data_IF_362357153050
#
_entry.id   IF_362357153050
#
_cell.length_a   1.000
_cell.length_b   1.000
_cell.length_c   1.000
_cell.angle_alpha   90.00
_cell.angle_beta   90.00
_cell.angle_gamma   90.00
#
_symmetry.space_group_name_H-M   'P 1'
#
loop_
_entity.id
_entity.type
_entity.pdbx_description
1 polymer ?
#
# COMPACT_ATOMS: atom_id res chain seq x y z
N UNK A 1 21.56 4.18 -2.33
CA UNK A 1 21.89 5.55 -2.13
C UNK A 1 20.41 5.76 -2.72
N UNK A 2 20.06 6.49 -1.90
CA UNK A 2 18.65 7.52 -1.97
C UNK A 2 18.31 8.74 -2.72
N UNK A 3 18.03 8.45 -3.84
CA UNK A 3 18.19 9.57 -4.68
C UNK A 3 16.87 10.76 -3.86
N UNK A 4 17.18 11.68 -3.32
CA UNK A 4 16.57 13.27 -2.93
C UNK A 4 15.76 13.39 -4.43
N UNK A 5 15.87 13.21 -5.42
CA UNK A 5 15.56 13.65 -6.92
C UNK A 5 13.98 12.74 -7.25
N UNK A 6 13.31 12.07 -6.45
CA UNK A 6 12.44 11.62 -7.14
C UNK A 6 10.84 12.40 -6.74
N UNK A 7 10.01 12.02 -7.55
CA UNK A 7 8.78 12.90 -7.22
C UNK A 7 7.75 12.28 -6.08
N UNK A 8 8.36 11.14 -5.40
CA UNK A 8 7.89 10.97 -3.92
C UNK A 8 8.75 11.70 -2.73
N UNK A 9 10.17 12.11 -2.80
CA UNK A 9 10.85 12.59 -2.21
C UNK A 9 10.52 13.88 -2.34
N UNK A 10 9.91 14.52 -3.29
CA UNK A 10 9.35 15.78 -3.55
C UNK A 10 8.02 16.19 -2.67
N UNK A 11 6.89 15.12 -2.99
CA UNK A 11 5.81 15.29 -1.92
C UNK A 11 6.22 15.16 -1.10
N UNK A 12 7.39 14.14 0.05
CA UNK A 12 7.21 14.51 1.30
C UNK A 12 8.02 15.57 1.82
N UNK A 13 8.92 16.63 0.96
CA UNK A 13 9.52 17.72 1.25
C UNK A 13 8.65 18.82 1.10
N UNK A 14 7.83 18.62 0.07
CA UNK A 14 6.68 19.74 0.27
C UNK A 14 5.56 19.77 1.45
N UNK A 15 5.17 18.30 2.35
CA UNK A 15 4.65 18.07 3.47
C UNK A 15 5.10 18.58 4.82
N UNK A 16 6.28 18.60 4.59
CA UNK A 16 7.15 19.12 5.58
C UNK A 16 7.43 20.24 5.78
N UNK A 17 7.55 21.40 4.73
CA UNK A 17 7.33 22.74 4.30
C UNK A 17 5.99 23.15 4.23
N UNK A 18 4.83 22.81 3.83
CA UNK A 18 3.58 23.70 3.44
C UNK A 18 2.87 22.97 4.89
N UNK A 19 2.59 21.69 5.26
CA UNK A 19 1.66 21.19 5.79
C UNK A 19 2.15 20.30 7.21
N UNK A 20 2.95 20.56 7.81
CA UNK A 20 4.06 20.07 8.87
C UNK A 20 2.87 19.09 9.75
N UNK A 21 1.69 19.56 10.15
CA UNK A 21 0.99 18.89 10.82
C UNK A 21 0.21 17.86 10.58
N UNK A 22 0.13 17.47 9.11
CA UNK A 22 -0.30 16.33 8.59
C UNK A 22 0.50 15.47 8.43
N UNK A 23 2.03 15.47 8.86
CA UNK A 23 3.05 14.42 7.81
C UNK A 23 2.40 13.26 8.37
N UNK A 24 1.95 13.07 9.75
CA UNK A 24 1.99 11.83 10.43
C UNK A 24 0.96 11.54 9.84
N UNK A 25 -0.06 11.84 8.64
CA UNK A 25 -1.42 11.10 8.42
C UNK A 25 -1.09 10.85 7.30
N UNK A 26 -0.05 11.68 6.50
CA UNK A 26 -0.18 11.65 4.92
C UNK A 26 1.45 10.72 4.96
N UNK A 27 2.28 10.81 5.59
CA UNK A 27 3.55 9.30 5.31
C UNK A 27 2.67 7.98 5.71
N UNK A 28 3.83 6.95 5.21
CA UNK A 28 3.03 5.49 5.55
C UNK A 28 4.65 5.49 6.26
N UNK A 29 5.15 5.97 7.21
CA UNK A 29 5.83 5.38 8.39
C UNK A 29 7.05 4.95 7.83
N UNK A 30 7.64 4.39 9.10
CA UNK A 30 9.23 3.94 9.27
C UNK A 30 9.12 2.35 9.72
N UNK A 31 9.44 1.12 8.80
CA UNK A 31 9.69 -0.19 10.07
C UNK A 31 10.98 -0.26 9.74
N UNK A 32 11.60 -0.76 11.32
CA UNK A 32 12.66 -0.68 12.03
C UNK A 32 12.66 -2.09 12.47
N UNK A 33 13.93 -2.37 12.53
CA UNK A 33 14.85 -3.92 13.68
C UNK A 33 15.29 -3.41 14.54
N UNK A 34 14.99 -3.81 16.06
CA UNK A 34 16.50 -4.07 16.50
C UNK A 34 16.31 -4.96 17.34
N UNK A 35 18.30 -5.25 18.28
CA UNK A 35 17.64 -6.49 19.35
C UNK A 35 17.67 -6.03 20.18
N UNK A 36 17.72 -5.15 20.75
CA UNK A 36 17.02 -4.81 22.08
C UNK A 36 16.75 -2.65 22.34
N UNK A 37 15.47 -3.15 23.18
CA UNK A 37 14.96 -1.51 23.29
C UNK A 37 15.14 -1.65 25.17
N UNK A 38 16.11 -0.41 26.13
CA UNK A 38 15.34 0.07 26.41
C UNK A 38 14.50 1.35 27.00
N UNK A 39 13.52 1.31 27.83
CA UNK A 39 12.41 2.27 28.33
C UNK A 39 13.11 3.23 29.16
N UNK A 40 12.19 4.55 29.61
CA UNK A 40 12.49 5.67 30.53
C UNK A 40 11.44 4.81 31.11
N UNK A 41 12.04 4.44 32.49
CA UNK A 41 11.10 4.42 34.23
C UNK A 41 10.50 5.86 34.32
N UNK A 42 10.72 6.96 33.56
CA UNK A 42 9.91 8.46 33.90
C UNK A 42 8.56 8.47 33.19
N UNK A 43 8.17 7.18 32.51
CA UNK A 43 6.90 7.45 31.80
C UNK A 43 5.73 7.94 32.53
N UNK A 44 5.60 9.50 32.41
CA UNK A 44 4.14 9.83 33.07
C UNK A 44 3.38 9.87 32.10
N UNK A 45 2.10 9.83 32.58
CA UNK A 45 0.81 9.60 31.67
C UNK A 45 0.80 8.89 31.01
N UNK A 46 1.03 7.47 30.86
CA UNK A 46 0.64 6.36 29.68
C UNK A 46 1.74 6.37 28.97
N UNK A 47 2.21 7.16 28.50
CA UNK A 47 3.13 7.82 27.40
C UNK A 47 4.67 7.17 27.85
N UNK A 48 5.10 6.07 27.00
CA UNK A 48 6.41 4.71 26.94
C UNK A 48 7.44 5.86 26.46
N UNK A 49 8.41 6.26 27.11
CA UNK A 49 9.29 6.62 26.06
C UNK A 49 10.85 5.71 26.25
N UNK A 50 11.17 5.54 24.64
CA UNK A 50 12.60 5.00 24.63
C UNK A 50 13.82 5.18 25.23
N UNK A 51 14.33 5.08 25.94
CA UNK A 51 16.15 5.79 26.00
C UNK A 51 16.65 5.44 25.26
N UNK A 52 17.01 3.67 24.95
CA UNK A 52 18.08 3.89 24.30
C UNK A 52 17.43 2.43 22.84
N UNK A 53 17.99 2.02 22.30
CA UNK A 53 18.39 1.08 21.33
C UNK A 53 19.29 0.64 20.75
N UNK A 54 19.32 -0.75 20.45
CA UNK A 54 20.67 -1.26 20.01
C UNK A 54 20.38 -2.04 18.69
N UNK A 55 21.03 -1.65 17.88
CA UNK A 55 21.16 -2.43 16.54
C UNK A 55 19.79 -2.11 16.17
N UNK A 56 19.48 -0.59 15.57
CA UNK A 56 18.45 -0.42 14.91
C UNK A 56 19.21 0.02 13.42
N UNK A 57 18.17 -1.04 13.02
CA UNK A 57 17.99 -0.76 12.07
C UNK A 57 16.53 -0.70 10.92
N UNK A 58 16.65 0.48 9.63
CA UNK A 58 15.27 0.91 9.10
C UNK A 58 15.82 -0.13 8.01
N UNK A 59 14.33 -0.81 7.69
CA UNK A 59 14.17 -1.99 6.48
C UNK A 59 13.37 -1.05 5.83
N UNK A 60 12.59 -0.24 5.88
CA UNK A 60 11.36 0.00 5.13
C UNK A 60 11.36 1.92 5.55
N UNK A 61 10.91 2.82 4.74
CA UNK A 61 10.73 4.11 5.30
C UNK A 61 11.85 5.28 4.82
N UNK A 62 13.06 4.00 4.51
CA UNK A 62 14.68 4.92 4.01
C UNK A 62 14.18 6.12 3.16
N UNK A 63 13.54 6.29 2.33
CA UNK A 63 12.80 7.18 1.73
C UNK A 63 12.33 8.68 2.76
N UNK A 64 11.39 8.34 3.36
CA UNK A 64 11.18 9.28 4.63
C UNK A 64 11.78 9.86 5.39
N UNK A 65 12.89 8.93 5.82
CA UNK A 65 14.28 9.69 6.75
C UNK A 65 15.26 9.95 5.62
N UNK A 66 15.27 9.72 4.64
CA UNK A 66 16.14 10.60 3.80
C UNK A 66 15.69 12.09 3.33
N UNK A 67 14.58 12.42 3.32
CA UNK A 67 13.72 13.32 2.57
C UNK A 67 13.82 14.24 4.43
N UNK A 68 13.81 13.62 5.55
CA UNK A 68 13.69 14.41 6.69
C UNK A 68 15.08 14.91 6.81
N UNK A 69 15.77 14.19 6.77
CA UNK A 69 17.66 14.66 6.75
C UNK A 69 17.43 15.64 5.91
N UNK A 70 17.39 15.78 4.84
CA UNK A 70 17.14 16.39 3.91
C UNK A 70 16.40 17.74 3.73
N UNK A 71 15.74 17.52 4.54
CA UNK A 71 14.59 19.32 4.79
C UNK A 71 15.24 19.61 6.13
N UNK A 72 15.70 18.95 6.98
CA UNK A 72 16.43 19.63 7.71
C UNK A 72 17.80 20.18 7.85
N UNK A 73 18.47 19.73 6.99
CA UNK A 73 20.17 20.26 6.35
C UNK A 73 19.88 21.26 5.60
N UNK A 74 19.02 21.08 4.74
CA UNK A 74 19.07 22.30 3.22
C UNK A 74 17.76 23.38 3.07
N UNK A 75 17.02 22.74 4.09
CA UNK A 75 15.67 23.90 4.08
C UNK A 75 15.71 24.77 5.33
N UNK A 76 16.73 23.83 6.66
CA UNK A 76 16.66 24.72 7.86
C UNK A 76 15.12 24.19 8.47
N UNK A 77 14.40 22.74 7.97
CA UNK A 77 12.96 22.73 8.48
C UNK A 77 13.10 22.20 10.44
N UNK A 78 12.62 22.48 10.95
CA UNK A 78 12.32 22.21 12.71
C UNK A 78 11.54 20.98 12.27
N UNK A 79 12.33 19.94 12.75
CA UNK A 79 11.70 18.11 12.80
C UNK A 79 10.93 18.03 14.43
N UNK A 80 11.01 19.07 15.32
CA UNK A 80 10.65 19.42 16.73
C UNK A 80 9.21 18.27 16.80
N UNK A 81 8.31 18.99 15.56
CA UNK A 81 6.87 19.06 15.33
C UNK A 81 6.39 18.10 14.99
N UNK A 82 7.61 17.27 14.22
CA UNK A 82 7.31 16.42 13.24
C UNK A 82 7.01 14.70 13.71
N UNK A 83 5.90 14.18 13.58
CA UNK A 83 5.11 12.60 13.96
C UNK A 83 5.72 12.26 12.78
N UNK A 84 6.01 11.15 12.89
CA UNK A 84 6.08 9.33 12.27
C UNK A 84 5.72 8.81 12.70
N UNK A 85 5.06 7.57 12.12
CA UNK A 85 4.95 6.31 12.37
C UNK A 85 5.85 5.45 12.25
N UNK A 86 6.47 4.73 13.53
CA UNK A 86 7.28 4.01 13.17
C UNK A 86 6.53 2.23 14.08
N UNK A 87 6.75 1.46 13.23
CA UNK A 87 6.77 0.13 13.53
C UNK A 87 8.14 -0.83 14.04
N UNK A 88 8.91 -0.87 15.47
CA UNK A 88 9.62 -1.41 15.44
C UNK A 88 9.23 -2.88 15.93
N UNK A 89 10.23 -3.70 15.68
CA UNK A 89 10.06 -4.64 16.22
C UNK A 89 11.22 -5.24 16.51
N UNK A 90 11.28 -5.88 17.73
CA UNK A 90 12.53 -6.53 18.22
C UNK A 90 12.66 -7.91 18.62
N UNK A 91 14.00 -8.29 18.21
CA UNK A 91 14.11 -9.49 17.34
C UNK A 91 15.89 -9.90 18.23
N UNK A 92 15.64 -11.38 18.71
CA UNK A 92 16.55 -11.95 19.58
C UNK A 92 18.09 -11.66 18.00
N UNK A 93 19.31 -11.55 18.92
CA UNK A 93 20.75 -11.56 18.04
C UNK A 93 20.70 -12.98 17.37
N UNK A 94 20.57 -13.78 17.89
CA UNK A 94 20.24 -15.28 17.16
C UNK A 94 19.66 -15.13 15.88
N UNK A 95 18.44 -14.38 15.73
CA UNK A 95 17.67 -14.33 15.07
C UNK A 95 17.74 -13.15 13.51
N UNK A 96 18.86 -12.84 14.30
CA UNK A 96 18.86 -10.88 13.62
C UNK A 96 18.99 -11.54 11.78
N UNK A 97 20.20 -12.30 11.59
CA UNK A 97 20.28 -13.01 9.91
C UNK A 97 19.30 -13.43 9.28
N UNK A 98 18.58 -14.01 9.97
CA UNK A 98 17.40 -15.09 9.26
C UNK A 98 16.29 -14.17 9.17
N UNK A 99 15.70 -13.35 10.34
CA UNK A 99 14.38 -12.98 10.43
C UNK A 99 14.57 -11.31 9.94
N UNK A 100 15.15 -10.35 9.88
CA UNK A 100 15.75 -8.95 9.47
C UNK A 100 15.25 -9.36 7.59
N UNK A 101 15.93 -10.36 6.61
CA UNK A 101 15.40 -10.09 5.40
C UNK A 101 14.42 -10.50 5.32
N UNK A 102 13.95 -10.63 6.04
CA UNK A 102 12.19 -11.21 5.46
C UNK A 102 11.52 -10.24 6.29
N UNK A 103 11.76 -9.49 7.52
CA UNK A 103 10.89 -8.21 7.21
C UNK A 103 11.13 -7.29 6.79
N UNK A 104 12.07 -7.46 6.33
CA UNK A 104 12.43 -6.37 5.00
C UNK A 104 11.58 -6.53 3.27
N UNK A 105 11.80 -8.12 3.41
CA UNK A 105 10.96 -8.26 1.71
C UNK A 105 9.47 -8.43 2.07
N UNK A 106 9.24 -8.64 3.27
CA UNK A 106 7.50 -8.33 3.31
C UNK A 106 7.26 -6.82 3.64
N UNK A 107 7.71 -6.14 3.72
CA UNK A 107 7.70 -4.54 3.95
C UNK A 107 8.12 -3.68 2.78
N UNK A 108 8.73 -4.67 2.03
CA UNK A 108 9.02 -3.64 0.56
C UNK A 108 7.99 -4.63 -0.48
N UNK A 109 7.51 -5.80 -0.17
CA UNK A 109 7.07 -6.45 -1.44
C UNK A 109 4.92 -5.64 -1.32
N UNK A 110 4.87 -4.91 -0.71
CA UNK A 110 3.25 -4.55 -0.10
C UNK A 110 3.31 -3.79 -1.93
N UNK A 111 1.52 -4.17 -2.28
CA UNK A 111 1.32 -3.63 -3.61
C UNK A 111 1.47 -2.61 -3.51
N UNK A 112 1.72 -1.95 -4.61
CA UNK A 112 1.98 -0.80 -4.90
C UNK A 112 0.03 -0.44 -5.58
N UNK A 113 -0.39 1.08 -4.85
CA UNK A 113 -1.71 1.04 -5.13
C UNK A 113 -1.42 2.00 -6.23
N UNK A 114 -2.23 1.70 -7.27
CA UNK A 114 -2.14 2.49 -8.41
C UNK A 114 -2.77 3.96 -8.17
N UNK A 115 -2.96 4.82 -9.06
CA UNK A 115 -3.52 6.14 -8.98
C UNK A 115 -5.27 5.97 -9.40
N UNK A 116 -5.09 4.98 -10.63
CA UNK A 116 -6.17 4.15 -11.00
C UNK A 116 -7.33 3.50 -10.11
N UNK A 117 -6.78 3.12 -8.92
CA UNK A 117 -7.54 2.17 -8.02
C UNK A 117 -8.15 3.09 -6.99
N UNK A 118 -7.71 4.65 -6.63
CA UNK A 118 -8.25 5.73 -6.23
C UNK A 118 -9.83 6.05 -6.75
N UNK A 119 -9.93 5.56 -8.12
CA UNK A 119 -10.76 6.07 -8.69
C UNK A 119 -11.65 5.10 -8.96
N UNK A 120 -11.45 3.85 -7.99
CA UNK A 120 -12.31 2.72 -7.83
C UNK A 120 -14.04 3.01 -7.67
N UNK A 121 -13.79 3.82 -6.48
CA UNK A 121 -15.31 4.25 -5.87
C UNK A 121 -16.13 5.62 -6.85
N UNK A 122 -15.33 6.43 -8.10
CA UNK A 122 -16.17 7.19 -8.22
C UNK A 122 -17.57 6.98 -8.73
N UNK A 123 -18.46 7.87 -8.59
CA UNK A 123 -19.55 7.28 -9.24
C UNK A 123 -20.30 6.50 -10.74
N UNK A 124 -19.27 7.07 -11.48
CA UNK A 124 -19.09 6.76 -13.33
C UNK A 124 -18.58 5.11 -13.01
N UNK A 125 -17.57 4.88 -12.43
CA UNK A 125 -17.58 3.70 -12.28
C UNK A 125 -18.31 2.19 -11.39
N UNK A 126 -18.94 3.39 -10.73
CA UNK A 126 -19.57 2.06 -10.15
C UNK A 126 -21.14 2.29 -10.78
N UNK A 127 -22.15 3.22 -11.91
CA UNK A 127 -22.96 3.19 -12.65
C UNK A 127 -22.42 2.28 -13.45
N UNK A 128 -21.42 2.05 -14.27
CA UNK A 128 -20.78 1.48 -15.30
C UNK A 128 -20.63 0.01 -15.26
N UNK A 129 -20.30 -0.13 -13.83
CA UNK A 129 -20.20 -1.88 -13.13
C UNK A 129 -21.88 -2.44 -13.21
N UNK A 130 -22.71 -1.30 -13.15
CA UNK A 130 -24.24 -1.61 -12.79
C UNK A 130 -24.71 -2.18 -14.02
N UNK A 131 -24.05 -1.31 -15.26
CA UNK A 131 -24.23 -1.53 -16.66
C UNK A 131 -23.87 -2.71 -17.10
N UNK A 132 -22.52 -3.09 -17.30
CA UNK A 132 -22.02 -3.99 -17.02
C UNK A 132 -22.65 -5.41 -16.56
N UNK A 133 -23.20 -5.43 -15.48
CA UNK A 133 -24.07 -6.61 -14.91
C UNK A 133 -25.02 -6.49 -15.46
N UNK A 134 -25.58 -5.60 -15.89
CA UNK A 134 -27.04 -5.89 -16.01
C UNK A 134 -27.44 -6.00 -17.47
N UNK A 135 -26.44 -6.02 -18.39
CA UNK A 135 -26.56 -5.98 -19.33
C UNK A 135 -26.33 -7.39 -20.37
N UNK A 136 -26.67 -8.26 -21.04
CA UNK A 136 -26.02 -8.98 -21.75
C UNK A 136 -24.95 -8.75 -22.54
N UNK A 137 -23.85 -9.70 -22.70
CA UNK A 137 -23.11 -9.30 -23.69
C UNK A 137 -23.57 -9.80 -25.40
N UNK A 138 -23.32 -9.23 -26.39
CA UNK A 138 -23.46 -9.78 -27.59
C UNK A 138 -23.39 -11.23 -27.69
N UNK A 139 -24.21 -12.08 -28.24
CA UNK A 139 -23.88 -13.65 -28.50
C UNK A 139 -23.17 -13.85 -29.78
N UNK A 140 -22.24 -14.91 -29.29
CA UNK A 140 -21.30 -15.41 -30.29
C UNK A 140 -21.89 -16.41 -31.05
N UNK A 141 -21.66 -16.04 -32.22
CA UNK A 141 -22.60 -17.14 -33.23
C UNK A 141 -22.80 -18.93 -32.81
N UNK A 142 -21.81 -19.04 -31.97
CA UNK A 142 -21.64 -20.41 -31.26
C UNK A 142 -21.71 -21.09 -29.57
N UNK A 143 -21.96 -19.58 -28.95
CA UNK A 143 -22.16 -20.17 -27.87
C UNK A 143 -23.65 -20.52 -27.67
N UNK A 144 -23.91 -21.40 -26.45
CA UNK A 144 -24.49 -21.89 -26.09
C UNK A 144 -25.73 -21.11 -25.14
N UNK A 145 -25.29 -20.42 -23.97
CA UNK A 145 -25.31 -19.93 -22.96
C UNK A 145 -25.26 -17.88 -23.23
N UNK A 146 -26.31 -17.17 -22.77
CA UNK A 146 -26.01 -15.87 -23.09
C UNK A 146 -25.21 -15.55 -21.71
N UNK A 147 -24.32 -14.53 -21.89
CA UNK A 147 -22.78 -13.97 -21.17
C UNK A 147 -23.28 -12.60 -21.05
N UNK A 148 -22.49 -11.80 -19.81
CA UNK A 148 -22.65 -10.71 -19.50
C UNK A 148 -20.75 -10.40 -19.31
N UNK A 149 -20.85 -9.10 -19.28
CA UNK A 149 -19.83 -8.15 -19.51
C UNK A 149 -19.33 -7.74 -17.80
N UNK A 150 -18.22 -8.31 -17.63
CA UNK A 150 -17.54 -8.05 -16.49
C UNK A 150 -16.83 -6.80 -16.34
N UNK A 151 -17.13 -5.85 -15.38
CA UNK A 151 -16.44 -4.64 -15.45
C UNK A 151 -15.28 -4.94 -13.94
N UNK A 152 -14.10 -4.88 -14.52
CA UNK A 152 -12.99 -4.96 -13.19
C UNK A 152 -12.54 -3.47 -12.68
N UNK A 153 -13.67 -3.35 -11.70
CA UNK A 153 -13.97 -1.83 -10.50
C UNK A 153 -12.37 -1.79 -10.03
N UNK A 154 -11.80 -2.80 -9.55
CA UNK A 154 -11.03 -2.74 -8.68
C UNK A 154 -10.12 -4.06 -9.51
N UNK A 155 -8.83 -3.68 -9.53
CA UNK A 155 -7.67 -4.38 -9.66
C UNK A 155 -7.83 -6.09 -9.14
N UNK A 156 -7.96 -6.97 -10.15
CA UNK A 156 -7.82 -8.33 -9.89
C UNK A 156 -9.57 -8.98 -9.56
N UNK A 157 -10.41 -8.12 -9.13
CA UNK A 157 -11.44 -8.39 -9.08
C UNK A 157 -11.97 -9.80 -9.96
N UNK A 158 -11.59 -9.85 -11.10
CA UNK A 158 -12.10 -10.76 -11.72
C UNK A 158 -11.08 -12.50 -11.36
N UNK A 159 -10.28 -12.16 -10.80
CA UNK A 159 -9.49 -13.44 -10.31
C UNK A 159 -10.12 -13.82 -8.88
N UNK A 160 -10.39 -12.56 -7.76
CA UNK A 160 -11.07 -13.19 -6.63
C UNK A 160 -12.17 -13.57 -6.70
N UNK A 161 -13.28 -13.47 -8.02
CA UNK A 161 -14.19 -14.27 -8.40
C UNK A 161 -14.28 -15.38 -8.14
N UNK A 162 -13.24 -16.18 -8.62
CA UNK A 162 -12.24 -17.52 -8.83
C UNK A 162 -11.90 -18.01 -7.34
N UNK A 163 -11.53 -17.21 -6.73
CA UNK A 163 -10.00 -17.67 -5.63
C UNK A 163 -11.14 -18.22 -4.68
N UNK A 164 -10.41 -19.45 -4.20
CA UNK A 164 -10.76 -20.50 -3.23
C UNK A 164 -12.75 -21.06 -3.50
N UNK A 165 -12.52 -20.57 -4.54
CA UNK A 165 -13.67 -21.76 -5.72
C UNK A 165 -13.76 -23.17 -5.72
N UNK A 166 -14.94 -23.89 -6.08
CA UNK A 166 -15.03 -25.21 -6.30
C UNK A 166 -14.66 -25.18 -8.04
N UNK A 167 -14.31 -25.87 -8.48
CA UNK A 167 -14.25 -26.38 -10.27
C UNK A 167 -15.65 -26.11 -10.91
N UNK A 168 -16.60 -26.46 -10.17
CA UNK A 168 -17.76 -26.26 -10.51
C UNK A 168 -18.26 -25.28 -10.80
N UNK A 169 -18.23 -24.42 -9.15
CA UNK A 169 -18.48 -22.93 -9.25
C UNK A 169 -17.26 -21.57 -10.42
N UNK A 170 -16.31 -22.30 -10.64
CA UNK A 170 -15.14 -21.51 -11.54
C UNK A 170 -16.00 -21.69 -12.85
N UNK A 171 -16.41 -22.94 -13.48
CA UNK A 171 -17.05 -22.99 -14.61
C UNK A 171 -18.34 -22.27 -14.63
N UNK A 172 -18.90 -22.38 -13.79
CA UNK A 172 -20.24 -21.38 -13.84
C UNK A 172 -20.22 -20.22 -13.73
N UNK A 173 -19.38 -19.62 -13.19
CA UNK A 173 -18.65 -18.30 -13.36
C UNK A 173 -18.06 -17.52 -14.67
N UNK A 174 -16.61 -18.49 -15.32
CA UNK A 174 -16.28 -18.28 -16.22
C UNK A 174 -16.52 -18.70 -17.56
N UNK A 175 -18.04 -19.64 -17.39
CA UNK A 175 -19.54 -19.48 -18.76
C UNK A 175 -20.13 -18.11 -18.30
N UNK A 176 -20.44 -17.77 -17.47
CA UNK A 176 -21.32 -16.38 -17.21
C UNK A 176 -20.40 -15.37 -17.95
N UNK A 177 -19.29 -14.80 -17.35
CA UNK A 177 -18.46 -13.83 -17.56
C UNK A 177 -16.99 -14.97 -18.35
N UNK A 178 -16.97 -14.88 -19.61
CA UNK A 178 -15.83 -15.24 -20.26
C UNK A 178 -14.89 -13.77 -20.02
N UNK A 179 -13.25 -14.62 -20.30
CA UNK A 179 -12.10 -13.50 -19.68
C UNK A 179 -11.74 -13.02 -21.16
N UNK A 180 -12.38 -12.59 -22.40
CA UNK A 180 -12.93 -11.95 -23.41
C UNK A 180 -13.71 -11.04 -22.90
N UNK A 181 -14.38 -10.81 -22.08
CA UNK A 181 -15.41 -10.01 -21.69
C UNK A 181 -15.34 -9.37 -20.72
N UNK A 182 -14.28 -9.50 -20.11
CA UNK A 182 -13.83 -8.43 -19.41
C UNK A 182 -13.00 -7.29 -19.53
N UNK A 183 -13.64 -6.29 -18.94
CA UNK A 183 -13.67 -4.89 -19.00
C UNK A 183 -12.58 -4.47 -18.11
N UNK A 184 -11.13 -3.57 -18.50
CA UNK A 184 -10.34 -3.23 -17.34
C UNK A 184 -10.75 -1.66 -17.06
N UNK A 185 -10.45 -0.59 -16.17
CA UNK A 185 -10.94 0.25 -15.81
C UNK A 185 -9.82 0.84 -16.70
N UNK A 186 -8.55 0.97 -17.39
CA UNK A 186 -7.84 1.55 -17.90
C UNK A 186 -8.06 1.53 -19.33
N UNK A 187 -9.04 0.51 -19.94
CA UNK A 187 -10.06 0.70 -21.30
C UNK A 187 -10.76 1.28 -21.48
N UNK A 188 -11.32 1.76 -20.58
CA UNK A 188 -12.27 3.30 -20.73
C UNK A 188 -11.73 4.12 -20.15
N UNK A 189 -10.91 4.50 -20.35
CA UNK A 189 -9.73 6.11 -19.52
C UNK A 189 -9.45 6.75 -20.73
#
# INVERSE_FOLDING_TARGET
FLQARGNVNKGIINTLKEEPEMFFAYNNGITATASEIEFDSASSNGVLKIKSIKNLQIVNGGQTTASMYYARTHFNIDLDKIFVQMKLSVINEELLETVVPKISRFANTQNAVNKADFFANHPFHITFDLLCSKNMAPKKEEALNTTYWFYERARGAYKDLTAYKSKADIKRITEKFPSDQVLLKTDIS
#
